data_IF_981650370186
#
_entry.id   IF_981650370186
#
_cell.length_a   1.000
_cell.length_b   1.000
_cell.length_c   1.000
_cell.angle_alpha   90.00
_cell.angle_beta   90.00
_cell.angle_gamma   90.00
#
_symmetry.space_group_name_H-M   'P 1'
#
loop_
_entity.id
_entity.type
_entity.pdbx_description
1 polymer ?
#
# COMPACT_ATOMS: atom_id res chain seq x y z
N UNK A 1 5.46 -26.35 -31.10
CA UNK A 1 5.35 -25.71 -31.49
C UNK A 1 4.65 -24.45 -31.10
N UNK A 2 3.48 -24.49 -31.24
CA UNK A 2 1.74 -23.73 -30.76
C UNK A 2 2.40 -23.86 -29.19
N UNK A 3 2.86 -24.82 -28.70
CA UNK A 3 3.02 -24.29 -26.97
C UNK A 3 4.33 -23.79 -26.44
N UNK A 4 5.19 -23.67 -27.36
CA UNK A 4 6.60 -23.23 -27.25
C UNK A 4 6.54 -21.66 -27.02
N UNK A 5 5.59 -20.82 -28.13
CA UNK A 5 5.25 -19.60 -28.32
C UNK A 5 4.85 -19.20 -27.39
N UNK A 6 3.54 -19.98 -27.00
CA UNK A 6 2.83 -19.42 -25.37
C UNK A 6 3.40 -19.64 -24.83
N UNK A 7 4.93 -20.44 -24.08
CA UNK A 7 5.10 -19.96 -23.20
C UNK A 7 6.17 -18.73 -22.91
N UNK A 8 6.82 -18.87 -24.14
CA UNK A 8 7.67 -17.53 -24.59
C UNK A 8 7.61 -16.37 -24.50
N UNK A 9 5.93 -15.95 -24.43
CA UNK A 9 5.36 -15.15 -24.65
C UNK A 9 4.60 -15.17 -23.10
N UNK A 10 4.48 -15.50 -22.25
CA UNK A 10 4.17 -15.58 -20.78
C UNK A 10 5.51 -15.52 -19.67
N UNK A 11 6.80 -15.87 -20.55
CA UNK A 11 7.74 -15.94 -19.70
C UNK A 11 8.42 -14.25 -20.25
N UNK A 12 8.09 -13.27 -21.44
CA UNK A 12 8.23 -11.89 -21.63
C UNK A 12 7.40 -10.63 -20.36
N UNK A 13 5.94 -11.36 -20.69
CA UNK A 13 4.80 -10.86 -19.79
C UNK A 13 5.10 -10.55 -18.36
N UNK A 14 5.86 -12.04 -18.01
CA UNK A 14 6.50 -11.92 -16.26
C UNK A 14 7.56 -11.25 -16.05
N UNK A 15 8.42 -11.43 -17.38
CA UNK A 15 9.76 -10.30 -17.12
C UNK A 15 9.93 -8.76 -17.28
N UNK A 16 8.34 -8.21 -17.94
CA UNK A 16 7.94 -7.04 -17.90
C UNK A 16 7.15 -6.53 -16.96
N UNK A 17 6.56 -7.35 -16.24
CA UNK A 17 5.68 -6.99 -14.59
C UNK A 17 7.08 -6.72 -13.87
N UNK A 18 7.92 -8.03 -13.64
CA UNK A 18 9.15 -7.74 -12.75
C UNK A 18 10.06 -6.32 -12.93
N UNK A 19 10.27 -6.08 -14.13
CA UNK A 19 10.33 -4.96 -14.53
C UNK A 19 10.44 -3.68 -14.39
N UNK A 20 8.42 -3.61 -14.23
CA UNK A 20 7.74 -2.41 -13.73
C UNK A 20 7.91 -2.13 -12.43
N UNK A 21 7.80 -3.62 -11.82
CA UNK A 21 7.48 -3.21 -10.09
C UNK A 21 8.85 -2.82 -9.41
N UNK A 22 10.14 -3.12 -9.94
CA UNK A 22 11.61 -3.27 -9.65
C UNK A 22 11.67 -1.81 -10.12
N UNK A 23 11.22 -0.93 -11.33
CA UNK A 23 11.08 0.63 -11.35
C UNK A 23 10.45 1.64 -10.46
N UNK A 24 9.37 0.60 -10.06
CA UNK A 24 8.37 1.62 -8.93
C UNK A 24 8.98 1.28 -7.29
N UNK A 25 10.07 0.41 -7.18
CA UNK A 25 10.09 0.38 -5.57
C UNK A 25 11.17 1.15 -6.01
N UNK A 26 11.81 1.36 -7.20
CA UNK A 26 13.50 2.37 -7.02
C UNK A 26 12.76 3.74 -6.54
N UNK A 27 11.71 4.41 -7.21
CA UNK A 27 11.24 5.69 -6.88
C UNK A 27 10.42 5.59 -5.81
N UNK A 28 10.50 4.34 -5.19
CA UNK A 28 9.66 4.79 -3.92
C UNK A 28 10.20 5.39 -2.60
N UNK A 29 10.15 6.23 -2.33
CA UNK A 29 10.20 7.15 -1.04
C UNK A 29 9.71 6.59 -0.30
N UNK A 30 10.65 6.66 0.90
CA UNK A 30 9.47 6.49 2.17
C UNK A 30 8.99 7.78 2.53
N UNK A 31 7.28 8.06 3.17
CA UNK A 31 7.36 9.32 3.68
C UNK A 31 7.63 9.43 5.07
N UNK A 32 8.30 10.12 4.99
CA UNK A 32 9.57 10.86 6.33
C UNK A 32 8.51 12.09 6.31
N UNK A 33 7.27 12.69 6.11
CA UNK A 33 6.62 13.84 7.08
C UNK A 33 5.90 13.31 7.97
N UNK A 34 6.00 14.40 9.14
CA UNK A 34 5.07 13.81 10.23
C UNK A 34 3.26 13.91 9.83
N UNK A 35 3.06 12.96 10.18
CA UNK A 35 1.16 12.78 9.50
C UNK A 35 0.99 13.52 11.12
N UNK A 36 0.42 15.09 10.55
CA UNK A 36 -0.97 15.79 11.34
C UNK A 36 -1.71 15.47 11.81
N UNK A 37 -2.11 13.70 12.12
CA UNK A 37 -3.19 12.72 12.62
C UNK A 37 -3.54 13.17 13.98
N UNK A 38 -4.60 13.01 14.11
CA UNK A 38 -5.25 12.85 15.58
C UNK A 38 -5.56 11.48 15.96
N UNK A 39 -5.12 10.79 16.86
CA UNK A 39 -5.50 9.33 17.06
C UNK A 39 -6.68 9.23 17.88
N UNK A 40 -8.04 8.49 17.67
CA UNK A 40 -9.05 8.33 18.06
C UNK A 40 -9.17 7.08 18.74
N UNK A 41 -9.80 6.80 19.86
CA UNK A 41 -10.36 5.40 19.97
C UNK A 41 -11.74 5.84 19.85
N UNK A 42 -12.27 4.46 18.59
CA UNK A 42 -13.88 4.41 18.08
C UNK A 42 -14.36 3.26 19.17
N UNK A 43 -15.58 4.30 20.26
CA UNK A 43 -15.79 3.55 21.19
C UNK A 43 -17.13 2.40 20.63
N UNK A 44 -17.35 2.32 19.52
CA UNK A 44 -18.15 1.64 18.67
C UNK A 44 -17.68 0.95 17.94
N UNK A 45 -16.80 0.81 17.35
CA UNK A 45 -16.11 -0.21 16.66
C UNK A 45 -16.64 0.35 15.40
N UNK A 46 -17.13 0.92 14.54
CA UNK A 46 -17.66 1.31 13.50
C UNK A 46 -17.17 1.62 12.87
N UNK A 47 -15.71 2.03 12.75
CA UNK A 47 -14.62 2.95 11.89
C UNK A 47 -15.08 4.05 11.27
N UNK A 48 -16.17 4.68 12.06
CA UNK A 48 -16.45 5.81 11.92
C UNK A 48 -16.22 7.21 13.02
N UNK A 49 -16.51 8.06 13.00
CA UNK A 49 -16.23 9.38 14.18
C UNK A 49 -17.28 9.64 14.46
N UNK A 50 -18.15 9.27 16.10
CA UNK A 50 -18.79 9.60 16.40
C UNK A 50 -18.95 10.66 17.70
N UNK A 51 -19.91 11.13 18.28
CA UNK A 51 -19.71 11.94 19.45
C UNK A 51 -19.49 11.24 20.44
N UNK A 52 -19.26 10.12 20.25
CA UNK A 52 -18.62 8.87 21.26
C UNK A 52 -17.22 8.54 21.84
N UNK A 53 -16.61 9.20 20.56
CA UNK A 53 -15.19 8.85 20.12
C UNK A 53 -14.37 9.72 21.03
N UNK A 54 -13.23 9.30 21.71
CA UNK A 54 -12.19 10.36 22.51
C UNK A 54 -11.09 10.06 21.88
N UNK A 55 -10.52 11.69 21.58
CA UNK A 55 -9.06 12.10 20.81
C UNK A 55 -8.15 11.36 22.36
N UNK A 56 -7.13 10.34 21.52
CA UNK A 56 -6.17 9.90 22.47
C UNK A 56 -4.60 10.71 22.64
N UNK A 57 -4.76 11.50 23.44
CA UNK A 57 -3.53 12.20 23.92
C UNK A 57 -2.40 11.42 23.81
N UNK A 58 -1.77 11.28 22.96
CA UNK A 58 -0.10 10.68 22.62
C UNK A 58 1.21 11.37 23.70
N UNK A 59 2.23 10.89 24.19
CA UNK A 59 3.37 11.32 24.49
C UNK A 59 3.52 11.19 23.14
N UNK A 60 4.19 12.59 22.53
CA UNK A 60 5.07 12.93 21.47
C UNK A 60 6.54 12.14 21.40
#
# INVERSE_FOLDING_TARGET
VSTMEGMKQKMMVVDLMVLLMMLFALGASAWTGEIHGRVVCDVCGDSSLGPEDHVLEGIV
#
